data_IF_695900478980
#
_entry.id   IF_695900478980
#
_cell.length_a   1.000
_cell.length_b   1.000
_cell.length_c   1.000
_cell.angle_alpha   90.00
_cell.angle_beta   90.00
_cell.angle_gamma   90.00
#
_symmetry.space_group_name_H-M   'P 1'
#
loop_
_entity.id
_entity.type
_entity.pdbx_description
1 polymer ?
#
# COMPACT_ATOMS: atom_id res chain seq x y z
N UNK A 1 14.44 -14.27 32.28
CA UNK A 1 15.21 -13.40 31.17
C UNK A 1 14.54 -12.02 30.94
N UNK A 2 14.96 -10.95 31.10
CA UNK A 2 14.33 -10.04 30.81
C UNK A 2 14.15 -9.32 29.39
N UNK A 3 12.80 -9.06 28.79
CA UNK A 3 12.78 -8.86 27.44
C UNK A 3 13.57 -7.86 26.52
N UNK A 4 14.21 -7.99 25.44
CA UNK A 4 15.41 -7.37 25.14
C UNK A 4 14.44 -5.60 24.11
N UNK A 5 14.44 -4.44 24.83
CA UNK A 5 13.60 -3.88 24.65
C UNK A 5 14.43 -2.92 23.62
N UNK A 6 13.76 -2.04 22.28
CA UNK A 6 13.71 -1.79 21.16
C UNK A 6 13.68 -0.42 20.89
N UNK A 7 13.86 0.13 20.67
CA UNK A 7 14.02 1.73 20.14
C UNK A 7 13.47 1.95 18.55
N UNK A 8 12.48 1.88 18.16
CA UNK A 8 11.94 2.13 16.94
C UNK A 8 12.74 3.24 16.34
N UNK A 9 13.93 3.39 14.97
CA UNK A 9 14.32 4.45 14.26
C UNK A 9 14.36 4.07 13.09
N UNK A 10 14.05 5.01 12.44
CA UNK A 10 13.84 4.93 10.67
C UNK A 10 13.42 3.72 10.49
N UNK A 11 11.70 3.72 10.72
CA UNK A 11 11.10 2.24 10.86
C UNK A 11 9.81 3.03 9.85
N UNK A 12 8.97 3.92 10.63
CA UNK A 12 8.18 4.54 9.69
C UNK A 12 8.44 5.02 8.73
N UNK A 13 7.74 5.39 7.52
CA UNK A 13 7.83 5.96 5.90
C UNK A 13 6.01 6.44 5.78
N UNK A 14 4.67 6.11 5.90
CA UNK A 14 3.81 6.67 6.26
C UNK A 14 2.52 6.31 6.90
N UNK A 15 1.78 7.20 7.48
CA UNK A 15 0.55 6.63 7.37
C UNK A 15 -0.40 6.36 6.52
N UNK A 16 -0.61 5.16 6.07
CA UNK A 16 -1.74 5.10 4.91
C UNK A 16 -3.06 5.24 5.44
N UNK A 17 -3.54 4.41 6.24
CA UNK A 17 -5.08 4.65 6.74
C UNK A 17 -5.38 4.11 7.89
N UNK A 18 -6.77 3.89 8.20
CA UNK A 18 -7.26 3.53 9.61
C UNK A 18 -8.51 2.10 9.39
N UNK A 19 -8.11 0.84 9.65
CA UNK A 19 -9.21 -0.40 8.99
C UNK A 19 -9.11 -0.94 10.26
N UNK A 20 -10.60 -0.99 10.05
CA UNK A 20 -10.60 -1.37 11.80
C UNK A 20 -10.48 -1.05 12.68
N UNK A 21 -10.52 0.38 13.22
CA UNK A 21 -9.83 0.68 14.29
C UNK A 21 -8.20 0.81 14.76
N UNK A 22 -7.92 -0.39 13.64
CA UNK A 22 -6.50 -0.41 13.53
C UNK A 22 -5.81 1.17 12.34
N UNK A 23 -4.45 1.41 12.62
CA UNK A 23 -3.53 2.95 12.36
C UNK A 23 -2.61 1.44 11.18
N UNK A 24 -3.05 1.88 9.90
CA UNK A 24 -2.28 1.06 8.68
C UNK A 24 -0.90 1.94 8.72
N UNK A 25 0.17 1.46 8.59
CA UNK A 25 1.67 2.12 8.60
C UNK A 25 2.19 1.50 7.78
N UNK A 26 2.84 2.13 6.61
CA UNK A 26 3.65 1.95 5.93
C UNK A 26 5.17 1.81 6.29
N UNK A 27 6.02 0.72 6.19
CA UNK A 27 7.04 0.62 6.92
C UNK A 27 8.14 0.32 6.27
N UNK A 28 9.57 0.52 6.73
CA UNK A 28 11.07 0.10 5.95
C UNK A 28 11.07 -0.84 6.21
N UNK A 29 11.08 -1.90 5.73
CA UNK A 29 10.91 -3.28 5.57
C UNK A 29 12.40 -3.98 5.79
N UNK A 30 12.84 -3.35 4.66
CA UNK A 30 14.41 -3.79 4.21
C UNK A 30 15.21 -3.25 5.94
N UNK A 31 14.89 -2.12 6.57
CA UNK A 31 15.72 -1.71 8.02
C UNK A 31 15.29 -3.16 9.04
N UNK A 32 13.59 -2.97 9.29
CA UNK A 32 13.28 -3.83 9.76
C UNK A 32 14.04 -5.62 10.12
N UNK A 33 14.01 -5.90 8.70
CA UNK A 33 14.81 -7.16 8.65
C UNK A 33 16.39 -6.84 9.02
N UNK A 34 16.98 -5.71 8.61
CA UNK A 34 18.07 -5.78 9.51
C UNK A 34 18.79 -5.86 10.76
N UNK A 35 17.78 -5.54 11.12
CA UNK A 35 18.10 -4.56 12.58
C UNK A 35 17.08 -4.91 13.66
N UNK A 36 16.39 -5.34 13.78
CA UNK A 36 14.89 -5.89 14.51
C UNK A 36 14.80 -7.55 14.40
N UNK A 37 14.04 -7.91 13.08
CA UNK A 37 13.62 -9.16 12.94
C UNK A 37 13.60 -9.27 11.32
N UNK A 38 14.67 -10.78 11.18
CA UNK A 38 15.33 -11.06 9.75
C UNK A 38 14.00 -11.25 8.83
N UNK A 39 13.38 -12.44 9.44
CA UNK A 39 12.14 -13.22 9.08
C UNK A 39 10.90 -12.01 8.75
N UNK A 40 11.21 -10.79 9.18
CA UNK A 40 9.79 -9.60 8.78
C UNK A 40 10.02 -9.84 7.29
N UNK A 41 8.68 -10.03 7.14
CA UNK A 41 8.10 -10.55 4.95
C UNK A 41 6.59 -10.05 4.84
N UNK A 42 6.47 -8.77 3.82
CA UNK A 42 5.36 -8.42 3.46
C UNK A 42 4.37 -7.40 4.69
N UNK A 43 4.77 -7.52 6.27
CA UNK A 43 3.58 -7.17 6.75
C UNK A 43 3.30 -7.80 8.19
N UNK A 44 3.31 -6.83 9.12
CA UNK A 44 2.82 -7.59 10.17
C UNK A 44 1.62 -6.83 11.28
N UNK A 45 1.75 -7.24 12.31
CA UNK A 45 0.36 -6.99 13.47
C UNK A 45 0.90 -6.85 14.91
N UNK A 46 0.46 -6.29 15.59
CA UNK A 46 0.68 -5.92 17.24
C UNK A 46 0.42 -7.56 18.09
N UNK A 47 -0.73 -8.52 17.52
CA UNK A 47 -0.81 -9.38 18.14
C UNK A 47 0.04 -10.73 17.39
N UNK A 48 0.68 -10.76 16.25
CA UNK A 48 2.08 -11.30 15.78
C UNK A 48 3.12 -10.96 16.67
N UNK A 49 3.63 -9.76 16.09
CA UNK A 49 5.11 -9.14 16.76
C UNK A 49 4.83 -8.29 17.99
N UNK A 50 5.75 -8.45 18.88
CA UNK A 50 6.04 -7.96 20.40
C UNK A 50 6.43 -5.90 20.15
N UNK A 51 7.02 -6.22 18.85
CA UNK A 51 7.78 -4.86 18.18
C UNK A 51 6.85 -3.81 17.21
N UNK A 52 6.15 -4.72 17.09
CA UNK A 52 4.70 -3.59 16.71
C UNK A 52 3.84 -3.00 17.59
N UNK A 53 3.89 -1.43 17.43
CA UNK A 53 3.02 -1.37 18.65
C UNK A 53 1.33 -1.39 18.57
N UNK A 54 0.98 -1.22 19.52
CA UNK A 54 -0.50 -1.91 20.16
C UNK A 54 -1.41 -0.71 18.98
N UNK A 55 -2.45 -1.41 18.21
CA UNK A 55 -3.17 -1.17 17.35
C UNK A 55 -3.24 -0.65 16.28
N UNK A 56 -1.63 -1.13 15.59
CA UNK A 56 -0.86 -0.94 14.52
C UNK A 56 -0.90 -2.48 13.55
N UNK A 57 -1.36 -2.00 12.41
CA UNK A 57 -0.50 -2.86 11.01
C UNK A 57 -0.16 -1.95 10.46
N UNK A 58 2.02 -3.08 10.09
CA UNK A 58 2.96 -2.88 9.54
C UNK A 58 2.67 -3.38 8.29
N UNK A 59 3.29 -2.65 6.85
CA UNK A 59 3.11 -3.02 5.46
C UNK A 59 4.48 -2.57 4.81
N UNK A 60 5.36 -3.69 4.77
CA UNK A 60 6.64 -3.76 4.24
C UNK A 60 6.22 -2.62 3.04
N UNK A 61 7.25 -1.19 2.71
CA UNK A 61 7.06 -0.17 2.02
C UNK A 61 7.34 -0.63 0.39
N UNK A 62 8.86 -1.59 0.59
CA UNK A 62 8.72 -2.43 -0.88
C UNK A 62 8.32 -3.06 -1.11
N UNK A 63 7.17 -3.53 -0.71
CA UNK A 63 6.29 -4.50 -1.53
C UNK A 63 5.58 -3.70 -2.66
N UNK A 64 5.45 -4.83 -3.43
CA UNK A 64 4.61 -4.13 -4.88
C UNK A 64 3.38 -3.60 -4.86
N UNK A 65 2.72 -2.33 -5.16
CA UNK A 65 1.47 -1.69 -5.19
C UNK A 65 0.04 -2.42 -5.20
N UNK A 66 0.69 -3.91 -5.98
CA UNK A 66 -0.62 -4.76 -5.70
C UNK A 66 -0.54 -5.31 -4.35
N UNK A 67 0.68 -5.32 -3.85
CA UNK A 67 0.36 -6.64 -2.89
C UNK A 67 0.19 -5.36 -1.24
N UNK A 68 -0.12 -4.50 -1.23
CA UNK A 68 -0.96 -3.46 -0.36
C UNK A 68 -1.91 -3.91 0.50
N UNK A 69 -3.36 -3.81 -0.91
CA UNK A 69 -4.29 -4.02 0.02
C UNK A 69 -4.43 -5.64 0.14
N UNK A 70 -3.78 -6.76 -0.76
CA UNK A 70 -3.91 -8.33 0.65
C UNK A 70 -3.25 -8.27 1.38
N UNK A 71 -2.26 -7.32 1.50
CA UNK A 71 -1.36 -7.62 2.93
C UNK A 71 -1.90 -6.92 4.19
N UNK A 72 -2.62 -5.63 3.83
CA UNK A 72 -3.53 -5.15 4.72
C UNK A 72 -4.45 -5.83 5.46
N UNK A 73 -5.12 -6.35 4.22
CA UNK A 73 -6.37 -7.26 4.79
C UNK A 73 -6.30 -8.41 5.56
N UNK A 74 -5.23 -9.06 4.71
CA UNK A 74 -4.46 -10.15 5.79
C UNK A 74 -4.34 -10.16 7.22
N UNK A 75 -3.29 -9.17 7.16
CA UNK A 75 -2.83 -8.74 8.45
C UNK A 75 -4.03 -7.77 9.75
N UNK A 76 -5.27 -7.33 9.06
CA UNK A 76 -5.95 -7.02 9.60
C UNK A 76 -7.10 -7.99 10.06
N UNK A 77 -6.75 -9.31 9.15
CA UNK A 77 -8.38 -10.15 9.46
C UNK A 77 -7.53 -11.40 10.52
N UNK A 78 -6.02 -11.45 10.01
CA UNK A 78 -5.23 -12.40 11.34
C UNK A 78 -5.19 -11.70 12.76
N UNK A 79 -4.84 -10.11 12.93
CA UNK A 79 -4.62 -9.56 14.00
C UNK A 79 -6.44 -9.62 14.61
N UNK A 80 -7.29 -9.84 14.29
CA UNK A 80 -8.66 -9.36 14.67
C UNK A 80 -9.22 -11.14 14.86
N UNK A 81 -8.74 -12.26 14.64
CA UNK A 81 -9.36 -13.00 14.88
C UNK A 81 -8.17 -13.24 16.38
N UNK A 82 -6.95 -13.12 16.12
CA UNK A 82 -5.86 -13.29 17.14
C UNK A 82 -6.22 -12.62 18.68
N UNK A 83 -7.06 -11.24 18.16
CA UNK A 83 -7.27 -10.44 19.46
C UNK A 83 -8.59 -10.99 20.09
N UNK A 84 -9.47 -11.11 19.10
CA UNK A 84 -11.00 -11.33 19.68
C UNK A 84 -11.27 -12.68 19.68
N UNK A 85 -10.41 -13.71 19.32
CA UNK A 85 -10.74 -15.29 19.76
C UNK A 85 -9.51 -16.17 20.54
N UNK A 86 -8.41 -15.29 20.67
CA UNK A 86 -7.30 -15.68 21.67
C UNK A 86 -6.70 -17.14 20.82
N UNK A 87 -6.72 -16.95 19.25
CA UNK A 87 -6.60 -18.03 18.13
C UNK A 87 -4.74 -17.60 18.63
N UNK A 88 -4.32 -18.77 17.65
CA UNK A 88 -2.98 -19.29 17.47
C UNK A 88 -2.57 -18.95 16.07
N UNK A 89 -1.56 -17.91 15.94
CA UNK A 89 -0.79 -17.46 15.21
C UNK A 89 -1.37 -18.13 13.46
N UNK A 90 -0.49 -19.43 13.87
CA UNK A 90 -0.33 -20.57 12.68
C UNK A 90 -2.43 -20.79 12.29
N UNK A 91 -3.05 -20.84 12.78
CA UNK A 91 -4.49 -21.09 12.52
C UNK A 91 -4.98 -19.69 11.99
N UNK A 92 -5.05 -18.49 12.57
CA UNK A 92 -5.54 -17.21 12.02
C UNK A 92 -5.07 -17.12 11.00
N UNK A 93 -3.09 -17.16 10.79
CA UNK A 93 -2.89 -16.86 9.42
C UNK A 93 -2.80 -17.69 8.22
N UNK A 94 -3.11 -19.53 8.69
CA UNK A 94 -4.10 -20.38 7.37
C UNK A 94 -5.54 -19.46 7.31
N UNK A 95 -5.89 -18.95 7.76
CA UNK A 95 -7.42 -18.44 7.66
C UNK A 95 -7.40 -16.85 6.62
N UNK A 96 -6.41 -16.17 7.56
CA UNK A 96 -6.26 -14.75 6.20
C UNK A 96 -5.49 -15.02 4.94
N UNK A 97 -4.78 -16.48 4.53
CA UNK A 97 -4.49 -16.30 3.57
C UNK A 97 -5.72 -17.24 2.37
N UNK A 98 -6.58 -18.02 2.96
CA UNK A 98 -7.54 -18.09 2.74
C UNK A 98 -8.60 -16.61 2.00
N UNK A 99 -8.81 -16.16 2.87
CA UNK A 99 -9.43 -15.11 2.50
C UNK A 99 -8.97 -14.24 1.53
N UNK A 100 -7.68 -13.74 1.87
CA UNK A 100 -6.70 -13.27 0.38
C UNK A 100 -6.92 -13.79 -0.69
N UNK A 101 -6.65 -15.34 -0.88
CA UNK A 101 -7.06 -16.01 -2.12
C UNK A 101 -8.16 -15.95 -2.89
N UNK A 102 -9.00 -16.03 -2.03
CA UNK A 102 -10.65 -15.72 -2.95
C UNK A 102 -10.64 -13.99 -3.25
N UNK A 103 -10.20 -13.24 -2.29
CA UNK A 103 -10.49 -11.55 -2.68
C UNK A 103 -9.48 -11.55 -3.69
N UNK A 104 -7.98 -11.97 -4.12
CA UNK A 104 -7.28 -12.13 -5.83
C UNK A 104 -8.22 -12.73 -6.77
N UNK A 105 -8.98 -13.43 -6.57
CA UNK A 105 -9.88 -14.68 -7.33
C UNK A 105 -10.71 -13.66 -7.78
N UNK A 106 -11.63 -12.87 -6.79
CA UNK A 106 -12.87 -11.51 -7.61
C UNK A 106 -12.02 -10.77 -7.79
N UNK A 107 -11.32 -9.76 -7.52
CA UNK A 107 -10.36 -8.94 -8.36
C UNK A 107 -10.13 -8.95 -10.45
N UNK A 108 -9.31 -10.61 -10.20
CA UNK A 108 -9.51 -11.05 -10.96
C UNK A 108 -10.57 -10.85 -12.11
N UNK A 109 -11.79 -11.41 -11.75
CA UNK A 109 -13.13 -11.70 -12.24
C UNK A 109 -13.22 -9.78 -13.09
N UNK A 110 -13.02 -9.44 -12.00
CA UNK A 110 -13.76 -7.69 -12.04
C UNK A 110 -13.10 -7.07 -13.37
N UNK A 111 -11.27 -7.36 -13.03
CA UNK A 111 -10.42 -6.54 -14.13
C UNK A 111 -10.46 -7.32 -15.30
N UNK A 112 -10.78 -8.64 -15.59
CA UNK A 112 -10.96 -9.34 -16.76
C UNK A 112 -12.26 -9.23 -17.25
N UNK A 113 -13.71 -8.81 -16.60
CA UNK A 113 -14.55 -7.99 -16.75
C UNK A 113 -14.63 -6.69 -17.74
N UNK A 114 -13.96 -5.76 -16.92
CA UNK A 114 -13.51 -4.41 -17.29
C UNK A 114 -12.49 -4.00 -18.37
N UNK A 115 -11.50 -5.18 -18.60
CA UNK A 115 -10.28 -4.90 -19.45
C UNK A 115 -11.07 -5.36 -20.87
N UNK A 116 -11.87 -6.39 -21.13
CA UNK A 116 -13.34 -6.78 -21.98
C UNK A 116 -14.26 -4.98 -22.33
N UNK A 117 -14.49 -4.81 -21.52
CA UNK A 117 -14.67 -3.30 -21.55
C UNK A 117 -14.68 -2.16 -22.45
N UNK A 118 -13.52 -2.15 -22.02
CA UNK A 118 -12.24 -1.14 -22.64
C UNK A 118 -11.38 -1.25 -23.60
N UNK A 119 -11.59 -2.88 -24.05
CA UNK A 119 -10.72 -3.02 -25.25
C UNK A 119 -9.08 -3.00 -24.51
N UNK A 120 -8.70 -3.65 -23.90
CA UNK A 120 -7.99 -3.02 -22.86
C UNK A 120 -7.30 -4.92 -21.56
N UNK A 121 -7.14 -5.89 -22.52
CA UNK A 121 -7.01 -7.23 -21.79
C UNK A 121 -5.46 -7.28 -21.16
N UNK A 122 -5.86 -8.13 -20.12
CA UNK A 122 -4.33 -8.62 -19.46
C UNK A 122 -3.52 -6.97 -18.71
N UNK A 123 -3.98 -5.95 -18.87
CA UNK A 123 -3.97 -4.83 -18.43
C UNK A 123 -4.61 -4.24 -16.47
N UNK A 124 -5.51 -4.75 -16.31
CA UNK A 124 -5.65 -4.69 -14.97
C UNK A 124 -5.78 -6.01 -13.85
N UNK A 125 -5.37 -5.41 -12.88
CA UNK A 125 -5.26 -6.36 -11.72
C UNK A 125 -5.76 -5.81 -10.70
N UNK A 126 -6.28 -4.52 -10.15
CA UNK A 126 -6.82 -4.28 -8.95
C UNK A 126 -7.83 -2.85 -9.16
N UNK A 127 -8.86 -2.79 -8.67
CA UNK A 127 -9.44 -1.63 -8.69
C UNK A 127 -8.92 -0.93 -7.42
N UNK A 128 -8.52 0.04 -7.26
CA UNK A 128 -7.83 1.14 -6.30
C UNK A 128 -9.00 1.47 -5.26
N UNK A 129 -9.92 2.02 -6.31
CA UNK A 129 -11.17 2.94 -5.57
C UNK A 129 -11.19 4.39 -6.94
N UNK A 130 -12.20 4.75 -6.30
CA UNK A 130 -12.48 6.25 -7.08
C UNK A 130 -11.94 7.64 -5.90
N UNK A 131 -11.16 8.44 -6.66
CA UNK A 131 -11.01 9.76 -6.40
C UNK A 131 -11.14 10.93 -6.98
N UNK A 132 -11.88 12.17 -6.38
CA UNK A 132 -12.02 13.03 -7.74
C UNK A 132 -12.81 12.82 -8.72
N UNK A 133 -13.87 11.76 -9.01
CA UNK A 133 -14.45 11.12 -9.51
C UNK A 133 -14.33 10.19 -10.37
N UNK A 134 -12.42 10.18 -10.15
CA UNK A 134 -11.55 9.00 -11.44
C UNK A 134 -11.30 7.51 -10.56
N UNK A 135 -11.55 6.97 -11.90
CA UNK A 135 -11.59 5.53 -11.29
C UNK A 135 -9.68 5.23 -11.05
N UNK A 136 -9.67 4.84 -10.05
CA UNK A 136 -7.89 4.38 -9.79
C UNK A 136 -7.35 2.59 -10.62
N UNK A 137 -6.89 2.34 -10.92
CA UNK A 137 -6.22 1.25 -11.59
C UNK A 137 -4.78 0.71 -11.00
N UNK A 138 -4.37 -0.34 -10.37
CA UNK A 138 -3.47 -1.05 -10.59
C UNK A 138 -3.08 -1.89 -11.41
N UNK A 139 -2.46 -1.83 -12.64
CA UNK A 139 -2.39 -2.13 -14.01
C UNK A 139 -0.54 -2.67 -13.87
N UNK A 140 -0.90 -3.77 -14.98
CA UNK A 140 0.85 -4.78 -15.68
C UNK A 140 1.39 -3.67 -16.17
N UNK A 141 1.78 -2.68 -15.52
CA UNK A 141 3.14 -1.68 -16.72
C UNK A 141 4.08 -2.80 -17.44
N UNK A 142 4.11 -4.10 -17.00
CA UNK A 142 5.04 -4.55 -18.45
C UNK A 142 4.30 -4.96 -19.38
N UNK A 143 3.32 -4.84 -19.39
CA UNK A 143 2.29 -5.12 -20.83
C UNK A 143 2.15 -3.48 -21.32
N UNK A 144 2.10 -3.04 -20.84
CA UNK A 144 1.50 -1.76 -21.64
C UNK A 144 2.98 -1.19 -21.86
N UNK A 145 4.21 -1.49 -21.55
CA UNK A 145 5.47 -1.22 -21.54
C UNK A 145 5.27 -1.87 -23.36
N UNK A 146 5.12 -2.98 -23.09
CA UNK A 146 5.33 -3.89 -24.40
C UNK A 146 4.55 -3.66 -25.37
N UNK A 147 3.19 -3.68 -24.80
CA UNK A 147 2.76 -3.54 -26.43
C UNK A 147 1.84 -2.05 -26.47
N UNK A 148 1.49 -1.05 -25.48
CA UNK A 148 1.22 0.18 -25.90
C UNK A 148 2.41 1.32 -25.50
N UNK A 149 2.81 1.64 -24.90
CA UNK A 149 3.77 2.87 -24.41
C UNK A 149 4.77 2.28 -23.73
N UNK A 150 6.35 2.33 -24.81
CA UNK A 150 7.50 1.32 -23.85
C UNK A 150 8.03 2.46 -22.76
N UNK A 151 7.56 3.81 -22.47
CA UNK A 151 8.09 4.93 -21.64
C UNK A 151 7.16 4.95 -20.59
N UNK A 152 6.21 3.99 -20.43
CA UNK A 152 5.28 3.86 -19.00
C UNK A 152 6.25 3.20 -18.03
N UNK A 153 6.30 4.25 -17.14
CA UNK A 153 7.29 3.99 -15.80
C UNK A 153 6.67 3.76 -14.87
N UNK A 154 6.22 4.64 -14.10
CA UNK A 154 4.82 4.43 -13.22
C UNK A 154 3.53 4.31 -12.48
N UNK A 155 3.02 5.64 -13.67
CA UNK A 155 1.84 6.05 -13.38
C UNK A 155 1.47 6.95 -14.34
N UNK A 156 0.28 6.72 -15.33
CA UNK A 156 -0.69 7.84 -15.89
C UNK A 156 -2.06 8.26 -15.75
N UNK A 157 -2.63 9.06 -16.87
CA UNK A 157 -4.17 9.72 -16.53
C UNK A 157 -4.55 9.45 -18.20
N UNK A 158 -6.03 10.16 -18.47
CA UNK A 158 -6.35 9.84 -19.39
C UNK A 158 -6.16 11.01 -20.21
N UNK A 159 -6.06 12.09 -19.73
CA UNK A 159 -5.24 13.24 -20.12
C UNK A 159 -4.00 13.26 -20.81
N UNK A 160 -3.20 12.59 -20.26
CA UNK A 160 -1.57 12.52 -20.58
C UNK A 160 -1.45 11.44 -21.73
N UNK A 161 -2.02 10.38 -21.03
CA UNK A 161 -1.74 9.30 -21.90
C UNK A 161 -3.43 8.93 -22.86
N UNK A 162 -3.59 9.08 -24.42
CA UNK A 162 -4.55 8.62 -24.83
C UNK A 162 -5.37 7.21 -24.57
N UNK A 163 -4.11 6.48 -24.68
CA UNK A 163 -4.70 4.89 -24.75
C UNK A 163 -5.12 4.84 -23.30
N UNK A 164 -5.26 5.57 -22.19
CA UNK A 164 -5.92 5.68 -20.88
C UNK A 164 -7.39 5.63 -21.02
N UNK A 165 -8.40 4.49 -20.47
CA UNK A 165 -9.75 5.22 -21.14
C UNK A 165 -10.09 6.85 -20.30
N UNK A 166 -11.17 6.72 -20.74
CA UNK A 166 -11.26 8.38 -19.98
C UNK A 166 -11.90 8.50 -18.58
N UNK A 167 -11.34 9.09 -17.73
CA UNK A 167 -11.65 9.06 -16.49
C UNK A 167 -10.46 8.16 -15.20
N UNK A 168 -10.08 7.97 -16.03
CA UNK A 168 -8.89 6.66 -15.00
C UNK A 168 -7.50 7.73 -15.20
N UNK A 169 -7.45 6.76 -13.84
CA UNK A 169 -5.47 6.84 -13.16
C UNK A 169 -5.39 5.36 -13.79
N UNK A 170 -3.57 5.21 -13.79
CA UNK A 170 -3.06 3.81 -13.77
C UNK A 170 -1.80 4.02 -13.43
N UNK A 171 -1.58 3.09 -11.89
CA UNK A 171 -0.46 2.74 -11.37
C UNK A 171 -0.06 1.16 -12.02
N UNK A 172 1.30 1.25 -11.46
CA UNK A 172 1.95 0.09 -11.98
C UNK A 172 2.36 -0.71 -10.93
N UNK A 173 1.55 -1.81 -11.03
CA UNK A 173 1.76 -2.74 -9.87
C UNK A 173 3.21 -3.30 -9.84
N UNK A 174 4.25 -2.86 -10.19
CA UNK A 174 5.61 -3.07 -9.85
C UNK A 174 6.34 -1.91 -8.96
N UNK A 175 5.55 -0.75 -8.83
CA UNK A 175 5.80 0.51 -8.02
C UNK A 175 5.52 0.06 -6.48
N UNK A 176 6.88 0.05 -5.92
CA UNK A 176 7.05 0.02 -4.23
C UNK A 176 5.53 0.51 -3.98
N UNK A 177 4.74 0.01 -2.90
CA UNK A 177 3.86 0.44 -2.36
C UNK A 177 3.85 1.77 -1.55
N UNK A 178 4.69 1.93 -1.09
CA UNK A 178 4.97 3.74 -0.44
C UNK A 178 4.72 4.86 -1.19
N UNK A 179 5.21 4.22 -2.41
CA UNK A 179 4.91 5.09 -3.47
C UNK A 179 3.58 5.51 -4.12
N UNK A 180 2.42 4.63 -3.60
CA UNK A 180 1.09 4.56 -4.38
C UNK A 180 0.30 5.90 -4.49
N UNK A 181 0.66 6.55 -2.98
CA UNK A 181 -0.40 7.93 -2.70
C UNK A 181 0.35 9.21 -3.41
N UNK A 182 1.54 9.19 -3.45
CA UNK A 182 2.23 10.09 -3.99
C UNK A 182 1.98 10.21 -5.85
N UNK A 183 2.02 9.06 -6.23
CA UNK A 183 1.91 8.70 -7.50
C UNK A 183 -0.22 8.74 -7.53
N UNK A 184 -1.17 8.89 -6.90
CA UNK A 184 -2.69 9.33 -7.23
C UNK A 184 -2.30 10.80 -6.84
N UNK A 185 -1.48 11.54 -6.02
CA UNK A 185 -1.89 12.72 -5.93
C UNK A 185 -1.33 13.42 -7.12
N UNK A 186 0.02 13.20 -7.78
CA UNK A 186 0.66 13.60 -9.24
C UNK A 186 -0.44 13.78 -10.03
N UNK A 187 -0.87 12.02 -10.44
CA UNK A 187 -2.00 11.91 -11.48
C UNK A 187 -3.35 12.67 -11.42
N UNK A 188 -3.45 13.38 -10.33
CA UNK A 188 -4.94 13.11 -9.97
C UNK A 188 -4.65 15.24 -10.07
N UNK A 189 -3.38 15.65 -9.93
CA UNK A 189 -3.08 17.08 -10.36
C UNK A 189 -2.90 17.48 -11.61
N UNK A 190 -1.94 16.54 -12.22
CA UNK A 190 -1.81 16.80 -13.46
C UNK A 190 -2.88 16.54 -14.45
N UNK A 191 -3.83 16.13 -14.43
CA UNK A 191 -4.88 16.04 -14.77
C UNK A 191 -5.93 16.90 -14.87
N UNK A 192 -5.92 17.29 -13.31
CA UNK A 192 -6.71 18.63 -13.41
C UNK A 192 -6.15 19.84 -14.25
N UNK A 193 -4.51 20.25 -13.99
CA UNK A 193 -3.83 21.00 -14.43
C UNK A 193 -4.47 20.69 -15.97
N UNK A 194 -4.03 19.69 -17.12
CA UNK A 194 -4.08 19.86 -17.98
C UNK A 194 -5.50 19.75 -18.52
N UNK A 195 -6.88 19.44 -17.74
CA UNK A 195 -8.03 19.70 -17.80
C UNK A 195 -8.49 20.99 -17.99
N UNK A 196 -7.77 22.26 -17.28
CA UNK A 196 -8.07 23.62 -17.13
C UNK A 196 -7.21 24.44 -18.65
N UNK A 197 -6.53 23.04 -19.67
CA UNK A 197 -5.38 23.89 -20.81
C UNK A 197 -4.21 24.12 -20.48
N UNK A 198 -3.58 23.55 -19.10
CA UNK A 198 -2.23 24.03 -18.85
C UNK A 198 -1.32 22.53 -19.88
N UNK A 199 -0.03 23.13 -20.43
CA UNK A 199 0.60 22.25 -21.10
C UNK A 199 1.09 21.11 -20.51
N UNK A 200 1.29 20.05 -21.25
CA UNK A 200 1.75 18.80 -20.48
C UNK A 200 2.91 18.84 -19.49
N UNK A 201 4.17 20.00 -19.85
CA UNK A 201 5.09 19.83 -19.13
C UNK A 201 5.07 20.24 -18.00
N UNK A 202 4.27 21.22 -17.53
CA UNK A 202 4.28 22.44 -16.46
C UNK A 202 3.16 21.65 -15.83
N UNK A 203 1.79 20.73 -16.10
CA UNK A 203 1.34 19.78 -15.44
C UNK A 203 1.74 19.09 -14.93
N UNK A 204 2.75 18.31 -15.52
CA UNK A 204 3.73 17.48 -14.71
C UNK A 204 4.92 18.12 -13.30
N UNK A 205 5.15 18.77 -14.25
CA UNK A 205 5.76 20.22 -13.09
C UNK A 205 4.57 20.71 -11.11
N UNK A 206 3.25 20.43 -11.77
CA UNK A 206 2.32 21.04 -10.59
C UNK A 206 2.23 19.51 -10.00
N UNK A 207 2.10 18.49 -10.67
CA UNK A 207 1.87 17.11 -9.95
C UNK A 207 3.39 16.69 -8.96
N UNK A 208 4.41 16.91 -9.54
CA UNK A 208 5.75 16.49 -8.87
C UNK A 208 5.91 17.37 -7.76
N UNK A 209 5.61 19.10 -7.61
CA UNK A 209 5.11 19.70 -6.36
C UNK A 209 4.11 19.29 -5.12
N UNK A 210 2.76 18.62 -5.52
CA UNK A 210 1.58 18.31 -4.98
C UNK A 210 1.93 16.65 -4.17
N UNK A 211 2.81 16.19 -4.82
CA UNK A 211 3.79 15.26 -4.69
C UNK A 211 4.84 15.43 -3.10
N UNK A 212 6.00 16.58 -3.95
CA UNK A 212 7.07 16.85 -2.98
C UNK A 212 6.13 17.20 -1.41
N UNK A 213 5.19 18.32 -1.65
CA UNK A 213 4.03 18.64 -0.44
C UNK A 213 3.90 17.70 0.41
N UNK A 214 3.45 16.26 -0.01
CA UNK A 214 2.64 15.13 0.55
C UNK A 214 4.10 14.76 1.43
N UNK A 215 4.97 14.28 0.45
CA UNK A 215 6.09 13.70 0.93
C UNK A 215 6.46 14.42 2.60
N UNK A 216 6.98 15.63 2.41
CA UNK A 216 7.11 16.60 3.50
C UNK A 216 5.88 16.71 4.72
N UNK A 217 4.77 16.42 4.31
CA UNK A 217 4.19 16.12 5.29
C UNK A 217 4.07 15.14 6.42
N UNK A 218 4.05 13.81 5.65
CA UNK A 218 4.21 12.26 6.07
C UNK A 218 5.58 12.54 6.85
N UNK A 219 6.85 12.96 6.61
CA UNK A 219 7.75 12.71 6.94
C UNK A 219 7.91 13.44 8.54
N UNK A 220 7.33 14.62 8.17
CA UNK A 220 6.95 15.27 9.80
C UNK A 220 5.61 14.80 10.36
N UNK A 221 4.82 13.75 10.08
CA UNK A 221 4.34 13.30 11.17
C UNK A 221 4.82 11.79 11.53
N UNK A 222 5.99 11.34 10.51
CA UNK A 222 6.48 10.30 11.20
C UNK A 222 7.52 10.73 11.57
N UNK A 223 8.25 11.29 11.92
CA UNK A 223 9.01 12.09 12.70
C UNK A 223 8.24 12.14 14.33
N UNK A 224 7.42 13.29 14.18
CA UNK A 224 6.59 13.01 15.65
C UNK A 224 6.21 11.44 16.01
N UNK A 225 5.54 10.81 15.26
CA UNK A 225 5.28 9.37 15.43
C UNK A 225 6.46 8.29 16.31
N UNK A 226 7.98 8.20 15.77
CA UNK A 226 8.47 7.89 16.25
C UNK A 226 9.70 7.90 17.44
N UNK A 227 9.33 9.61 17.52
CA UNK A 227 9.57 10.66 18.91
C UNK A 227 8.60 10.10 20.35
N UNK A 228 7.56 10.36 20.03
CA UNK A 228 6.40 9.75 20.38
C UNK A 228 6.14 8.09 20.73
N UNK A 229 6.51 7.34 20.04
CA UNK A 229 6.59 5.85 20.21
C UNK A 229 7.55 5.55 21.61
N UNK A 230 6.90 4.60 21.91
CA UNK A 230 7.96 4.07 23.36
C UNK A 230 9.19 2.84 23.01
N UNK A 231 9.77 2.31 23.77
CA UNK A 231 10.55 1.17 23.38
C UNK A 231 9.37 0.23 23.52
N UNK A 232 9.58 -0.66 22.33
CA UNK A 232 8.77 -1.71 22.31
C UNK A 232 9.73 -3.13 22.77
N UNK A 233 9.24 -4.35 22.68
CA UNK A 233 9.72 -5.47 22.85
C UNK A 233 10.07 -6.19 21.76
N UNK A 234 10.99 -6.82 21.62
CA UNK A 234 11.42 -7.84 20.59
C UNK A 234 10.58 -9.14 20.68
N UNK A 235 10.92 -10.01 19.73
CA UNK A 235 10.13 -11.24 19.69
C UNK A 235 8.58 -11.81 19.13
N UNK A 236 8.30 -12.35 19.16
CA UNK A 236 7.04 -12.88 18.42
C UNK A 236 5.89 -13.25 19.28
N UNK A 237 4.54 -13.67 19.53
CA UNK A 237 3.60 -14.54 20.11
C UNK A 237 2.81 -15.47 19.38
N UNK A 238 2.59 -16.52 19.87
CA UNK A 238 1.94 -17.91 19.35
C UNK A 238 0.60 -17.75 19.45
N UNK A 239 0.20 -17.40 20.45
CA UNK A 239 -1.26 -16.74 20.30
C UNK A 239 -1.32 -15.28 21.04
N UNK A 240 -3.10 -15.09 20.05
CA UNK A 240 -3.53 -13.50 20.47
C UNK A 240 -3.86 -13.24 21.99
N UNK A 241 -3.95 -12.09 22.29
CA UNK A 241 -4.03 -11.63 23.35
C UNK A 241 -5.20 -10.41 23.42
N UNK A 242 -6.27 -10.82 24.40
CA UNK A 242 -7.27 -9.88 24.40
C UNK A 242 -6.56 -8.64 25.19
N UNK A 243 -7.20 -7.38 23.93
CA UNK A 243 -6.60 -6.05 24.46
C UNK A 243 -7.80 -5.26 24.79
#
# INVERSE_FOLDING_TARGET
MTAKKIKLQSIYLRKAEKRLGNEVWIVNGPKIRLVIYDEFLLGGNDQRYKFVPKNEIWVDGSAGSLEYEYTTMHEVYERDLMESKGMTYNKTHNLALKIEIEERKKNKIICEKHGKEVNLKNIYHFYWGTRDGRKIWIVDGAVVRRDLFPDFCYSGNDLAYKFIPRGEIWIDLNISCSEIEYQIVHQLTERKMLESGMKISDAYVKGTEAQTKLRVKDLKEVTEKEKNTPMVEFGTREKGIKI
#
